data_IF_326696657515
#
_entry.id   IF_326696657515
#
_cell.length_a   1.000
_cell.length_b   1.000
_cell.length_c   1.000
_cell.angle_alpha   90.00
_cell.angle_beta   90.00
_cell.angle_gamma   90.00
#
_symmetry.space_group_name_H-M   'P 1'
#
loop_
_entity.id
_entity.type
_entity.pdbx_description
1 polymer ?
#
# COMPACT_ATOMS: atom_id res chain seq x y z
N UNK A 1 -4.52 19.31 8.59
CA UNK A 1 -4.56 18.98 9.85
C UNK A 1 -3.34 18.21 10.74
N UNK A 2 -2.92 18.95 11.49
CA UNK A 2 -1.94 18.88 12.18
C UNK A 2 -2.25 17.92 13.87
N UNK A 3 -1.47 16.79 14.49
CA UNK A 3 -2.07 16.37 15.26
C UNK A 3 -1.08 16.80 16.62
N UNK A 4 -1.45 16.88 18.11
CA UNK A 4 -0.38 17.17 19.11
C UNK A 4 0.64 16.04 18.92
N UNK A 5 1.83 15.29 19.35
CA UNK A 5 2.56 14.05 19.44
C UNK A 5 1.55 12.88 20.79
N UNK A 6 0.91 11.93 19.92
CA UNK A 6 0.45 10.97 20.96
C UNK A 6 1.23 10.38 21.40
N UNK A 7 1.20 9.36 22.37
CA UNK A 7 2.02 8.39 22.77
C UNK A 7 1.19 7.43 23.24
N UNK A 8 0.97 5.75 21.73
CA UNK A 8 0.39 5.71 21.61
C UNK A 8 0.45 3.93 21.24
N UNK A 9 -0.29 2.84 21.16
CA UNK A 9 0.18 2.06 20.01
C UNK A 9 -0.25 1.98 18.68
N UNK A 10 1.02 1.52 17.87
CA UNK A 10 0.15 1.49 16.17
C UNK A 10 -0.95 1.43 15.78
N UNK A 11 -1.74 0.82 16.46
CA UNK A 11 -3.58 0.02 15.97
C UNK A 11 -4.29 1.29 16.53
N UNK A 12 -4.14 2.21 17.93
CA UNK A 12 -4.90 3.85 18.22
C UNK A 12 -4.22 5.02 17.54
N UNK A 13 -3.14 4.85 16.66
CA UNK A 13 -2.94 5.24 15.38
C UNK A 13 -3.27 5.65 14.41
N UNK A 14 -3.65 4.12 13.91
CA UNK A 14 -4.40 3.69 12.94
C UNK A 14 -5.98 3.93 13.05
N UNK A 15 -6.61 3.86 14.18
CA UNK A 15 -8.18 4.51 14.89
C UNK A 15 -7.83 5.52 14.49
N UNK A 16 -7.40 6.70 15.18
CA UNK A 16 -7.06 8.01 15.16
C UNK A 16 -6.96 8.69 13.70
N UNK A 17 -5.94 7.88 12.56
CA UNK A 17 -6.23 8.34 11.40
C UNK A 17 -7.29 8.20 10.15
N UNK A 18 -8.28 6.83 10.80
CA UNK A 18 -9.34 6.60 10.19
C UNK A 18 -10.86 7.08 10.82
N UNK A 19 -10.52 7.65 11.99
CA UNK A 19 -11.45 8.84 12.52
C UNK A 19 -11.60 10.05 12.07
N UNK A 20 -9.95 10.46 12.16
CA UNK A 20 -9.99 11.60 10.71
C UNK A 20 -10.40 11.84 10.07
N UNK A 21 -10.26 10.94 9.32
CA UNK A 21 -10.66 10.62 7.71
C UNK A 21 -12.13 10.36 7.66
N UNK A 22 -13.19 9.78 8.40
CA UNK A 22 -13.89 9.43 8.48
C UNK A 22 -14.64 11.05 9.40
N UNK A 23 -14.14 11.59 10.03
CA UNK A 23 -14.75 12.62 9.95
C UNK A 23 -14.62 14.39 8.93
N UNK A 24 -13.48 14.17 8.53
CA UNK A 24 -13.35 14.68 7.00
C UNK A 24 -14.61 13.82 6.29
N UNK A 25 -14.98 12.62 5.91
CA UNK A 25 -15.69 12.42 5.00
C UNK A 25 -17.09 12.66 5.15
N UNK A 26 -17.33 12.79 6.74
CA UNK A 26 -19.09 13.10 7.34
C UNK A 26 -19.13 14.62 6.78
N UNK A 27 -18.30 15.68 6.32
CA UNK A 27 -18.63 16.90 5.53
C UNK A 27 -19.02 17.04 4.22
N UNK A 28 -18.75 15.61 3.52
CA UNK A 28 -19.68 15.19 2.08
C UNK A 28 -18.59 16.62 1.30
N UNK A 29 -17.80 17.57 1.52
CA UNK A 29 -17.23 18.47 0.90
C UNK A 29 -15.26 17.96 0.46
N UNK A 30 -15.36 16.74 0.81
CA UNK A 30 -13.88 16.70 0.68
C UNK A 30 -13.45 15.89 -0.73
N UNK A 31 -12.57 15.77 -1.61
CA UNK A 31 -11.96 15.52 -2.54
C UNK A 31 -12.08 14.01 -2.20
N UNK A 32 -12.38 12.48 -2.99
CA UNK A 32 -12.66 11.32 -3.08
C UNK A 32 -11.01 11.08 -4.45
N UNK A 33 -10.85 10.01 -4.19
CA UNK A 33 -9.74 9.54 -4.98
C UNK A 33 -8.41 9.14 -4.68
N UNK A 34 -7.37 9.14 -5.73
CA UNK A 34 -5.94 8.62 -5.64
C UNK A 34 -5.36 10.10 -5.54
N UNK A 35 -4.76 10.64 -4.55
CA UNK A 35 -4.01 11.69 -4.36
C UNK A 35 -4.32 12.71 -3.55
N UNK A 36 -5.90 12.13 -3.54
CA UNK A 36 -6.51 13.66 -2.46
C UNK A 36 -6.00 13.18 -1.32
N UNK A 37 -5.92 12.45 -0.33
CA UNK A 37 -5.33 12.29 0.93
C UNK A 37 -3.73 12.45 0.98
N UNK A 38 -3.33 12.91 1.62
CA UNK A 38 -1.70 13.14 2.09
C UNK A 38 -1.72 12.91 3.23
N UNK A 39 -0.62 12.02 4.55
CA UNK A 39 -0.74 11.32 5.21
C UNK A 39 0.66 11.10 5.07
N UNK A 40 1.56 11.93 6.48
CA UNK A 40 3.03 11.66 6.60
C UNK A 40 3.03 11.86 8.40
N UNK A 41 3.62 11.16 8.85
CA UNK A 41 3.63 10.30 9.84
C UNK A 41 4.98 10.68 11.36
N UNK A 42 5.11 11.19 12.24
CA UNK A 42 6.21 11.65 12.70
C UNK A 42 6.45 10.39 13.40
N UNK A 43 7.10 9.38 13.92
CA UNK A 43 7.42 8.33 14.76
C UNK A 43 9.02 9.19 15.55
N UNK A 44 8.50 8.63 17.25
CA UNK A 44 10.06 8.54 17.96
C UNK A 44 9.34 7.78 19.03
N UNK A 45 10.47 6.89 19.00
CA UNK A 45 10.57 6.09 20.96
C UNK A 45 11.57 6.67 21.79
N UNK A 46 11.05 6.19 22.73
CA UNK A 46 12.01 7.25 24.21
C UNK A 46 13.82 6.89 23.70
N UNK A 47 14.05 8.34 24.33
CA UNK A 47 15.49 8.17 24.01
C UNK A 47 15.92 8.94 22.40
N UNK A 48 14.89 8.68 21.50
CA UNK A 48 15.25 8.91 19.97
C UNK A 48 14.73 10.57 19.55
N UNK A 49 16.04 10.68 18.29
CA UNK A 49 14.79 11.84 17.71
C UNK A 49 13.70 11.54 16.27
N UNK A 50 13.48 12.42 16.55
CA UNK A 50 12.23 12.43 15.94
C UNK A 50 12.06 11.72 14.37
N UNK A 51 11.55 11.53 13.65
CA UNK A 51 11.60 10.57 12.05
C UNK A 51 10.50 10.86 11.31
N UNK A 52 10.81 11.94 10.59
CA UNK A 52 9.25 11.93 9.61
C UNK A 52 8.80 11.01 8.17
N UNK A 53 8.01 10.45 8.31
CA UNK A 53 7.99 9.36 7.56
C UNK A 53 7.09 9.99 6.65
N UNK A 54 7.16 9.84 5.32
CA UNK A 54 6.26 10.43 4.02
C UNK A 54 5.96 9.48 3.38
N UNK A 55 4.40 9.81 2.91
CA UNK A 55 3.86 8.89 1.52
C UNK A 55 3.17 7.93 2.20
N UNK A 56 2.66 7.49 3.46
CA UNK A 56 1.68 6.81 4.21
C UNK A 56 0.64 6.73 3.52
N UNK A 57 0.02 6.05 1.95
CA UNK A 57 -0.54 5.62 1.35
C UNK A 57 -1.70 5.19 1.92
N UNK A 58 -2.05 4.15 2.34
CA UNK A 58 -2.88 2.95 2.75
C UNK A 58 -2.74 3.26 4.58
N UNK A 59 -3.33 3.08 5.20
CA UNK A 59 -4.00 2.89 6.52
C UNK A 59 -3.61 1.52 6.89
N UNK A 60 -3.66 0.78 6.53
CA UNK A 60 -3.47 -0.63 6.55
C UNK A 60 -2.10 -1.00 6.98
N UNK A 61 -1.31 -0.11 6.07
CA UNK A 61 0.26 -0.25 6.42
C UNK A 61 0.52 0.42 7.42
N UNK A 62 -0.11 1.36 7.66
CA UNK A 62 0.21 2.35 8.80
C UNK A 62 0.70 1.97 10.27
N UNK A 63 0.40 1.04 10.76
CA UNK A 63 0.61 0.19 11.61
C UNK A 63 2.12 -1.05 11.61
N UNK A 64 2.26 -1.55 10.47
CA UNK A 64 3.64 -1.62 10.35
C UNK A 64 4.52 -0.43 9.52
N UNK A 65 4.32 0.16 9.02
CA UNK A 65 5.25 1.04 9.16
C UNK A 65 5.70 1.54 10.49
N UNK A 66 4.26 1.95 11.61
CA UNK A 66 5.18 2.34 13.03
C UNK A 66 5.70 1.60 13.77
N UNK A 67 5.76 0.21 13.51
CA UNK A 67 6.20 -0.89 13.79
C UNK A 67 7.09 -1.23 13.70
N UNK A 68 8.04 -0.91 12.23
CA UNK A 68 9.12 -0.81 11.20
C UNK A 68 10.20 0.34 12.29
N UNK A 69 9.44 1.39 11.83
CA UNK A 69 10.19 2.46 12.52
C UNK A 69 10.33 2.47 13.91
N UNK A 70 9.96 2.29 14.82
CA UNK A 70 9.71 2.25 15.98
C UNK A 70 11.23 0.52 16.21
N UNK A 71 10.88 -0.21 16.06
CA UNK A 71 12.20 -1.01 16.08
C UNK A 71 13.59 -0.59 15.31
N UNK A 72 13.68 0.13 14.17
CA UNK A 72 14.97 0.77 13.94
C UNK A 72 15.26 1.74 14.63
N UNK A 73 14.33 2.60 15.27
CA UNK A 73 14.69 3.33 16.30
C UNK A 73 15.80 3.01 17.21
N UNK A 74 14.62 1.94 17.89
CA UNK A 74 15.37 1.10 19.19
C UNK A 74 16.85 0.33 18.82
N UNK A 75 16.84 -0.20 17.00
CA UNK A 75 17.56 -0.69 16.95
C UNK A 75 19.38 0.05 16.74
N UNK A 76 18.66 1.20 16.13
CA UNK A 76 19.64 2.54 16.67
C UNK A 76 20.08 2.92 17.68
N UNK A 77 19.49 2.96 18.74
CA UNK A 77 20.00 3.07 20.05
C UNK A 77 20.73 1.93 20.58
N UNK A 78 20.46 0.81 20.59
CA UNK A 78 21.24 -0.04 20.63
C UNK A 78 22.80 -0.29 20.25
N UNK A 79 22.34 0.14 18.70
CA UNK A 79 23.94 0.18 18.05
C UNK A 79 24.75 1.73 18.88
N UNK A 80 24.01 2.78 19.02
CA UNK A 80 24.76 3.65 19.16
C UNK A 80 25.27 3.77 21.01
N UNK A 81 24.47 3.01 21.69
CA UNK A 81 25.57 2.48 23.38
C UNK A 81 26.66 1.70 23.41
N UNK A 82 26.70 1.10 21.80
CA UNK A 82 27.77 -0.36 21.56
C UNK A 82 28.90 1.22 21.43
N UNK A 83 28.28 2.05 20.19
CA UNK A 83 29.78 2.91 19.57
C UNK A 83 29.90 3.51 20.66
N UNK A 84 28.90 4.32 21.28
CA UNK A 84 29.91 5.49 22.43
C UNK A 84 30.67 4.61 23.26
N UNK A 85 30.73 3.34 23.25
CA UNK A 85 31.73 2.94 24.46
C UNK A 85 33.33 2.55 23.41
N UNK A 86 33.00 3.03 22.26
CA UNK A 86 34.41 3.00 21.30
C UNK A 86 34.47 4.23 21.15
N UNK A 87 35.73 5.20 21.49
CA UNK A 87 36.23 6.48 20.74
C UNK A 87 36.35 6.92 19.64
N UNK A 88 35.59 6.93 18.72
CA UNK A 88 35.81 6.98 17.37
C UNK A 88 35.98 8.30 16.77
N UNK A 89 36.99 8.76 16.49
CA UNK A 89 37.18 9.85 15.28
C UNK A 89 37.71 9.24 14.01
N UNK A 90 36.69 10.08 12.89
CA UNK A 90 37.12 9.71 12.05
C UNK A 90 37.48 11.38 11.01
N UNK A 91 38.56 11.43 10.02
CA UNK A 91 38.86 12.90 10.03
C UNK A 91 39.17 12.86 8.19
N UNK A 92 38.94 13.89 7.38
CA UNK A 92 39.22 13.60 6.22
C UNK A 92 40.76 12.93 5.89
N UNK A 93 42.17 12.90 6.65
CA UNK A 93 43.29 11.93 6.64
C UNK A 93 43.00 10.63 6.60
N UNK A 94 41.71 10.22 7.34
CA UNK A 94 41.10 8.74 7.38
C UNK A 94 40.21 7.96 5.85
N UNK A 95 40.78 9.01 4.43
CA UNK A 95 39.87 8.72 3.31
C UNK A 95 41.42 8.85 2.56
N UNK A 96 40.85 7.46 1.36
CA UNK A 96 41.92 6.98 1.38
C UNK A 96 41.43 6.37 -0.81
N UNK A 97 42.42 7.08 -1.49
CA UNK A 97 42.36 6.71 -2.84
C UNK A 97 42.74 5.58 -2.91
N UNK A 98 42.12 4.62 -2.85
CA UNK A 98 42.26 3.04 -3.40
C UNK A 98 42.30 2.45 -4.93
N UNK A 99 42.07 3.47 -5.92
CA UNK A 99 41.57 2.86 -6.92
C UNK A 99 42.31 1.69 -8.08
N UNK A 100 44.31 2.56 -7.59
CA UNK A 100 44.96 1.36 -7.70
C UNK A 100 44.77 0.56 -7.24
N UNK A 101 44.74 -0.03 -6.35
CA UNK A 101 44.54 -1.39 -5.74
C UNK A 101 43.59 -2.25 -6.18
N UNK A 102 42.63 -1.46 -6.77
CA UNK A 102 41.25 -2.27 -7.54
C UNK A 102 41.39 -2.93 -8.91
N UNK A 103 42.69 -2.10 -9.87
CA UNK A 103 43.02 -2.07 -11.27
C UNK A 103 42.40 -3.63 -11.59
N UNK A 104 42.94 -4.88 -10.77
CA UNK A 104 43.33 -5.94 -11.23
C UNK A 104 42.11 -6.84 -10.47
N UNK A 105 40.84 -6.26 -10.40
CA UNK A 105 40.39 -7.11 -9.35
C UNK A 105 39.28 -7.63 -10.59
N UNK A 106 38.44 -8.68 -10.41
CA UNK A 106 37.70 -9.44 -10.79
C UNK A 106 36.24 -8.83 -10.29
N UNK A 107 36.01 -8.38 -9.47
CA UNK A 107 34.74 -8.05 -9.04
C UNK A 107 34.04 -6.98 -9.84
N UNK A 108 32.87 -7.40 -10.33
CA UNK A 108 32.10 -6.81 -12.11
C UNK A 108 31.40 -5.88 -11.99
N UNK A 109 31.27 -5.35 -9.98
CA UNK A 109 30.62 -4.31 -9.51
C UNK A 109 32.05 -2.86 -9.73
N UNK A 110 33.23 -3.24 -9.50
CA UNK A 110 34.66 -2.74 -9.65
C UNK A 110 35.14 -2.20 -10.56
N UNK A 111 34.87 -3.73 -11.38
CA UNK A 111 35.22 -3.11 -12.83
C UNK A 111 34.14 -2.24 -13.68
N UNK A 112 33.08 -2.18 -13.66
CA UNK A 112 31.76 -1.09 -14.31
C UNK A 112 32.23 0.10 -13.34
N UNK A 113 32.85 -0.08 -12.18
CA UNK A 113 33.04 1.89 -11.74
C UNK A 113 34.52 2.26 -12.28
N UNK A 114 35.10 1.30 -12.50
CA UNK A 114 36.59 1.47 -13.24
C UNK A 114 36.33 1.52 -14.95
N UNK A 115 35.82 0.97 -15.45
CA UNK A 115 35.29 1.50 -17.01
C UNK A 115 34.54 3.02 -16.86
N UNK A 116 33.69 3.01 -16.15
CA UNK A 116 33.00 4.74 -16.03
C UNK A 116 33.98 5.52 -15.41
N UNK A 117 35.42 5.27 -15.55
CA UNK A 117 35.90 6.79 -14.85
C UNK A 117 36.15 6.73 -13.60
N UNK A 118 35.27 6.16 -12.72
CA UNK A 118 34.71 5.95 -11.29
C UNK A 118 35.91 6.48 -10.08
N UNK A 119 36.27 6.91 -9.27
CA UNK A 119 37.06 6.79 -8.49
C UNK A 119 36.47 5.61 -7.16
N UNK A 120 37.39 5.01 -6.59
CA UNK A 120 36.98 4.29 -5.56
C UNK A 120 38.18 4.56 -4.22
N UNK A 121 37.35 4.75 -3.02
CA UNK A 121 37.98 5.85 -2.01
C UNK A 121 37.48 5.09 -0.58
N UNK A 122 38.13 4.25 -0.17
CA UNK A 122 38.48 3.71 1.47
C UNK A 122 37.62 4.68 2.80
N UNK A 123 37.35 4.51 3.41
CA UNK A 123 37.10 5.31 4.96
C UNK A 123 37.90 4.54 5.75
N UNK A 124 39.21 4.55 6.62
CA UNK A 124 39.31 3.42 7.69
C UNK A 124 38.75 4.27 8.56
N UNK A 125 38.40 3.81 9.99
CA UNK A 125 38.14 3.41 10.98
C UNK A 125 38.29 3.07 11.91
N UNK A 126 39.42 3.30 13.20
CA UNK A 126 40.05 2.91 14.10
C UNK A 126 38.77 2.19 15.10
N UNK A 127 38.98 0.70 15.57
CA UNK A 127 38.17 0.08 17.09
C UNK A 127 37.11 0.22 16.35
N UNK A 128 36.50 -0.13 14.82
CA UNK A 128 35.24 -0.32 14.38
C UNK A 128 34.97 -1.89 13.98
N UNK A 129 35.39 -1.95 14.00
CA UNK A 129 35.40 -4.46 13.82
C UNK A 129 34.07 -4.87 14.37
N UNK A 130 33.18 -5.24 13.15
CA UNK A 130 31.55 -5.59 13.80
C UNK A 130 30.79 -4.64 13.81
N UNK A 131 31.20 -3.50 13.97
CA UNK A 131 29.92 -2.51 14.37
C UNK A 131 29.11 -1.76 13.00
N UNK A 132 29.71 -2.11 11.41
CA UNK A 132 28.72 -2.34 10.28
C UNK A 132 27.22 -3.10 10.33
N UNK A 133 28.25 -4.44 10.53
CA UNK A 133 27.03 -5.84 10.30
C UNK A 133 26.64 -6.18 11.73
N UNK A 134 27.03 -5.27 13.10
CA UNK A 134 26.12 -5.33 14.27
C UNK A 134 24.33 -5.01 13.88
N UNK A 135 23.64 -6.36 14.13
CA UNK A 135 22.26 -6.35 13.65
C UNK A 135 21.56 -6.96 15.27
N UNK A 136 21.12 -5.94 15.95
CA UNK A 136 20.09 -5.59 17.24
C UNK A 136 18.79 -6.46 16.82
N UNK A 137 18.58 -5.74 15.36
CA UNK A 137 17.39 -6.63 14.84
C UNK A 137 16.82 -7.18 13.32
N UNK A 138 16.51 -8.49 12.90
CA UNK A 138 16.80 -8.69 11.41
C UNK A 138 16.92 -7.62 10.46
N UNK A 139 17.57 -7.16 9.70
CA UNK A 139 17.45 -6.42 8.72
C UNK A 139 17.94 -5.12 9.24
N UNK A 140 18.15 -4.53 10.42
CA UNK A 140 18.42 -3.29 11.14
C UNK A 140 20.18 -3.71 11.42
N UNK A 141 20.62 -2.63 10.49
CA UNK A 141 22.31 -2.42 10.63
C UNK A 141 23.19 -1.31 10.56
N UNK A 142 23.99 -0.59 10.83
CA UNK A 142 24.54 0.53 10.36
C UNK A 142 25.26 1.04 8.87
N UNK A 143 25.69 -0.67 8.62
CA UNK A 143 25.80 -1.13 7.03
C UNK A 143 24.47 -0.15 6.36
N UNK A 144 23.50 -1.02 6.63
CA UNK A 144 22.18 -0.63 5.71
C UNK A 144 21.85 0.59 5.78
N UNK A 145 21.99 1.49 6.67
CA UNK A 145 21.30 2.71 6.94
C UNK A 145 22.62 3.78 5.65
N UNK A 146 23.57 3.15 5.97
CA UNK A 146 25.06 4.10 5.12
C UNK A 146 24.45 3.86 4.00
N UNK A 147 23.93 2.38 3.39
CA UNK A 147 24.12 2.08 2.25
C UNK A 147 22.84 2.87 1.70
N UNK A 148 21.65 3.03 2.25
CA UNK A 148 20.53 3.39 1.66
C UNK A 148 21.17 5.48 1.63
N UNK A 149 22.25 5.86 2.39
CA UNK A 149 22.13 7.00 2.75
C UNK A 149 22.87 7.37 1.21
N UNK A 150 24.26 6.58 0.55
CA UNK A 150 24.10 7.01 -0.57
C UNK A 150 23.89 6.78 -1.76
N UNK A 151 22.54 6.75 -1.59
CA UNK A 151 22.06 6.29 -3.13
C UNK A 151 21.34 7.44 -3.14
N UNK A 152 21.06 8.61 -2.20
CA UNK A 152 20.74 9.50 -2.29
C UNK A 152 21.33 10.26 -2.93
N UNK A 153 22.88 10.33 -2.88
CA UNK A 153 23.26 10.96 -4.18
C UNK A 153 23.81 10.45 -5.52
N UNK A 154 23.18 9.09 -5.59
CA UNK A 154 23.14 8.51 -7.35
C UNK A 154 23.85 7.20 -7.12
N UNK A 155 24.42 7.27 -5.84
CA UNK A 155 25.33 5.86 -5.68
C UNK A 155 24.93 4.66 -5.20
N UNK A 156 25.51 3.10 -5.91
CA UNK A 156 24.35 1.95 -5.85
C UNK A 156 24.30 1.37 -4.46
N UNK A 157 25.76 1.94 -3.93
CA UNK A 157 25.70 1.32 -2.07
C UNK A 157 27.01 0.99 -2.14
N UNK A 158 27.49 0.96 -0.59
CA UNK A 158 29.03 0.97 -0.21
C UNK A 158 29.39 -0.39 -0.07
N UNK A 159 30.75 -0.67 0.20
CA UNK A 159 30.65 -2.14 0.78
C UNK A 159 31.54 -2.08 1.99
N UNK A 160 31.90 -2.45 3.33
CA UNK A 160 32.09 -2.18 4.29
C UNK A 160 33.50 -4.07 5.08
N UNK A 161 33.77 -3.49 6.05
CA UNK A 161 34.83 -4.62 6.22
C UNK A 161 34.28 -6.04 7.06
N UNK A 162 32.63 -5.47 7.55
CA UNK A 162 32.07 -7.04 7.59
C UNK A 162 30.98 -7.60 7.07
N UNK A 163 30.85 -7.52 5.97
CA UNK A 163 30.32 -7.81 4.55
C UNK A 163 31.25 -8.32 3.77
N UNK A 164 32.86 -8.33 3.76
CA UNK A 164 33.55 -9.16 2.94
C UNK A 164 34.30 -10.14 3.48
N UNK A 165 35.12 -11.24 2.88
CA UNK A 165 34.65 -11.31 1.39
C UNK A 165 33.32 -11.44 0.96
N UNK A 166 32.64 -10.66 -0.18
CA UNK A 166 31.46 -11.17 -0.80
C UNK A 166 31.89 -10.33 -2.31
N UNK A 167 30.78 -10.65 -3.21
CA UNK A 167 30.35 -9.67 -4.22
C UNK A 167 32.17 -9.77 -5.27
N UNK A 168 32.40 -10.41 -5.15
CA UNK A 168 33.87 -10.56 -5.56
C UNK A 168 35.12 -9.84 -5.44
N UNK A 169 34.64 -9.39 -4.72
CA UNK A 169 36.09 -8.98 -3.81
C UNK A 169 36.55 -9.96 -2.73
N UNK A 170 37.60 -10.76 -3.34
CA UNK A 170 37.85 -12.12 -1.98
C UNK A 170 38.97 -11.56 -0.97
N UNK A 171 39.42 -12.84 -0.27
CA UNK A 171 40.28 -12.62 0.79
C UNK A 171 41.26 -11.45 0.43
N UNK A 172 42.14 -12.08 -0.57
CA UNK A 172 43.41 -11.27 -0.82
C UNK A 172 43.37 -9.87 -1.20
N UNK A 173 42.08 -9.40 -1.95
CA UNK A 173 42.02 -8.12 -1.85
C UNK A 173 41.74 -7.28 -0.37
N UNK A 174 40.95 -7.81 0.25
CA UNK A 174 40.12 -7.84 1.83
C UNK A 174 41.97 -7.43 2.34
N UNK A 175 42.85 -8.02 2.12
CA UNK A 175 44.40 -8.56 2.86
C UNK A 175 45.34 -7.34 2.29
N UNK A 176 44.85 -6.76 0.99
CA UNK A 176 45.95 -5.97 0.41
C UNK A 176 45.23 -4.26 0.72
N UNK A 177 43.84 -4.34 0.96
CA UNK A 177 43.11 -3.18 1.76
C UNK A 177 43.33 -2.85 2.86
N UNK A 178 43.83 -3.83 3.69
CA UNK A 178 43.49 -3.81 5.38
C UNK A 178 45.36 -3.30 5.50
N UNK A 179 46.35 -3.86 4.76
CA UNK A 179 47.46 -3.76 4.90
C UNK A 179 47.94 -2.20 4.03
N UNK A 180 47.25 -1.22 2.68
CA UNK A 180 47.26 -0.33 2.79
C UNK A 180 46.81 0.92 3.16
N UNK A 181 45.64 0.29 4.43
CA UNK A 181 44.93 0.91 5.08
C UNK A 181 45.65 1.39 6.44
N UNK A 182 46.99 0.38 6.70
CA UNK A 182 47.47 0.43 7.92
C UNK A 182 46.40 -0.53 8.90
N UNK A 183 45.86 -1.08 8.84
CA UNK A 183 44.65 -1.69 9.22
C UNK A 183 44.79 -2.74 10.41
N UNK A 184 44.73 -2.66 11.96
CA UNK A 184 44.42 -4.18 12.62
C UNK A 184 43.30 -4.68 13.09
N UNK A 185 43.08 -5.51 13.59
CA UNK A 185 41.83 -6.58 13.60
C UNK A 185 40.06 -5.90 13.98
N UNK A 186 40.96 -5.29 14.60
CA UNK A 186 39.90 -4.52 15.90
C UNK A 186 39.25 -3.25 14.86
N UNK A 187 40.43 -2.86 13.82
CA UNK A 187 39.40 -1.74 13.00
C UNK A 187 38.26 -2.34 11.67
N UNK A 188 38.06 -1.51 11.37
CA UNK A 188 36.79 -1.53 10.58
C UNK A 188 37.39 -0.55 9.26
N UNK A 189 37.08 -1.14 7.94
CA UNK A 189 36.94 -0.07 6.98
C UNK A 189 35.52 -0.12 6.06
N UNK A 190 35.30 1.23 5.14
CA UNK A 190 34.30 1.56 3.94
C UNK A 190 34.94 1.64 2.70
N UNK A 191 34.23 1.17 1.88
CA UNK A 191 34.70 1.51 0.39
C UNK A 191 33.41 1.72 -0.62
N UNK A 192 33.68 3.02 -0.83
CA UNK A 192 32.60 3.05 -2.02
C UNK A 192 33.49 3.96 -3.29
N UNK A 193 32.55 3.65 -4.26
CA UNK A 193 32.97 3.82 -5.43
C UNK A 193 31.84 5.25 -6.03
N UNK A 194 32.41 6.31 -6.86
CA UNK A 194 31.66 6.91 -7.89
C UNK A 194 32.40 7.87 -8.28
N UNK A 195 31.63 8.69 -9.16
CA UNK A 195 32.48 10.23 -10.01
C UNK A 195 32.42 11.11 -8.76
N UNK A 196 33.42 12.37 -8.98
CA UNK A 196 33.43 13.66 -8.27
C UNK A 196 32.83 14.55 -8.95
N UNK A 197 31.60 14.93 -8.52
CA UNK A 197 32.07 15.84 -6.89
C UNK A 197 31.44 15.11 -5.79
N UNK A 198 30.30 14.31 -6.73
CA UNK A 198 29.05 13.50 -5.86
C UNK A 198 29.54 12.87 -4.56
N UNK A 199 30.86 11.85 -4.97
CA UNK A 199 31.59 10.86 -4.07
C UNK A 199 32.11 11.63 -2.87
N UNK A 200 32.15 12.89 -3.23
CA UNK A 200 33.37 13.39 -1.95
C UNK A 200 31.82 14.05 -0.71
N UNK A 201 31.00 14.41 -1.50
CA UNK A 201 29.94 14.82 -0.75
C UNK A 201 29.44 13.57 0.28
N UNK A 202 29.41 12.49 -0.19
CA UNK A 202 28.62 11.06 0.03
C UNK A 202 29.51 10.70 0.87
N UNK A 203 30.68 11.14 0.51
CA UNK A 203 32.39 10.38 1.79
C UNK A 203 31.69 11.46 3.04
N UNK A 204 31.37 12.78 3.17
CA UNK A 204 31.56 13.87 4.06
C UNK A 204 30.20 13.37 4.86
N UNK A 205 29.18 12.64 4.03
CA UNK A 205 28.05 12.54 4.71
C UNK A 205 27.98 11.19 5.52
N UNK A 206 28.89 10.10 4.70
CA UNK A 206 28.88 8.92 5.26
C UNK A 206 29.63 9.28 6.89
N UNK A 207 30.76 10.01 6.86
CA UNK A 207 31.57 10.57 8.13
C UNK A 207 30.49 11.20 9.26
N UNK A 208 29.58 11.76 8.67
CA UNK A 208 28.75 12.67 9.93
C UNK A 208 28.13 11.28 10.17
N UNK A 209 27.14 10.67 9.41
CA UNK A 209 26.51 10.03 9.56
C UNK A 209 27.16 8.68 10.80
N UNK A 210 28.38 8.47 10.66
CA UNK A 210 28.73 7.30 11.24
C UNK A 210 29.13 7.84 12.96
N UNK A 211 29.24 9.17 13.03
CA UNK A 211 28.97 10.20 13.85
C UNK A 211 27.98 10.07 14.99
N UNK A 212 26.78 10.94 14.12
CA UNK A 212 25.34 11.07 14.44
C UNK A 212 24.90 9.33 15.32
N UNK A 213 25.54 8.48 14.27
CA UNK A 213 24.93 7.14 14.78
C UNK A 213 25.58 6.55 16.22
N UNK A 214 26.75 7.51 17.04
CA UNK A 214 26.96 7.83 18.55
C UNK A 214 26.05 7.99 19.54
N UNK A 215 25.00 9.22 18.91
CA UNK A 215 24.19 10.22 19.32
C UNK A 215 23.01 9.27 19.71
N UNK A 216 22.35 8.13 18.50
CA UNK A 216 21.89 7.99 18.61
C UNK A 216 20.71 8.04 17.26
N UNK A 217 19.42 8.10 17.20
CA UNK A 217 18.75 8.47 16.10
C UNK A 217 18.28 9.55 15.43
N UNK A 218 18.89 9.77 14.31
CA UNK A 218 19.08 10.92 13.67
C UNK A 218 18.10 11.37 13.55
N UNK A 219 17.52 12.56 12.93
CA UNK A 219 16.44 13.27 12.82
C UNK A 219 16.57 13.33 11.30
N UNK A 220 15.54 13.07 10.50
CA UNK A 220 15.43 12.76 9.15
C UNK A 220 14.14 12.47 8.24
N UNK A 221 14.05 12.82 6.83
CA UNK A 221 12.58 12.20 6.45
C UNK A 221 13.20 10.83 5.75
N UNK A 222 12.03 9.99 5.96
CA UNK A 222 12.31 8.78 5.55
C UNK A 222 10.84 8.60 4.36
N UNK A 223 11.16 7.41 3.80
CA UNK A 223 9.98 7.16 2.53
C UNK A 223 9.29 5.47 3.17
N UNK A 224 7.81 5.38 2.78
CA UNK A 224 7.57 4.21 2.85
C UNK A 224 7.65 3.21 2.04
N UNK A 225 8.02 1.73 1.72
CA UNK A 225 8.48 0.74 0.74
C UNK A 225 6.90 0.16 0.66
N UNK A 226 6.73 -0.72 -0.43
CA UNK A 226 5.59 -1.31 -0.04
C UNK A 226 5.67 -2.22 0.81
N UNK A 227 6.64 -2.98 1.22
CA UNK A 227 6.57 -3.99 2.31
C UNK A 227 6.77 -3.78 3.90
N UNK A 228 6.03 -1.78 3.97
CA UNK A 228 5.79 -1.20 4.86
C UNK A 228 7.50 -0.93 5.98
N UNK A 229 8.48 -1.43 4.99
CA UNK A 229 9.98 -0.96 5.63
C UNK A 229 9.94 0.46 5.45
N UNK A 230 10.82 1.53 6.30
CA UNK A 230 11.31 2.92 5.93
C UNK A 230 12.85 2.86 5.14
N UNK A 231 12.99 4.04 4.12
CA UNK A 231 13.92 4.27 3.62
C UNK A 231 14.75 5.69 3.97
N UNK A 232 15.44 6.08 4.16
CA UNK A 232 16.02 7.49 4.06
C UNK A 232 15.34 8.31 2.68
N UNK A 233 14.95 9.54 2.60
CA UNK A 233 14.83 10.43 1.30
C UNK A 233 16.03 11.06 1.81
N UNK A 234 15.87 12.27 2.71
CA UNK A 234 16.89 13.45 2.98
C UNK A 234 16.94 13.97 4.56
N UNK A 235 17.82 14.75 4.69
CA UNK A 235 17.88 14.96 6.22
C UNK A 235 16.34 16.20 6.31
N UNK A 236 15.93 15.91 7.72
CA UNK A 236 14.96 17.11 8.07
C UNK A 236 14.98 18.47 7.81
N UNK A 237 13.73 19.22 7.05
CA UNK A 237 14.11 20.50 6.93
C UNK A 237 14.23 21.12 8.00
N UNK A 238 14.89 22.63 7.96
CA UNK A 238 14.99 22.94 9.51
C UNK A 238 14.06 24.16 9.22
N UNK A 239 14.16 25.08 10.76
CA UNK A 239 13.08 25.69 10.68
C UNK A 239 12.63 26.75 9.74
N UNK A 240 11.23 26.27 9.05
CA UNK A 240 11.55 27.37 7.72
C UNK A 240 11.05 28.56 8.50
N UNK A 241 11.83 29.67 7.81
CA UNK A 241 11.26 31.31 8.18
C UNK A 241 10.23 31.25 7.20
N UNK A 242 8.81 31.80 8.06
CA UNK A 242 7.82 31.65 7.88
C UNK A 242 7.72 33.47 7.84
N UNK A 243 7.21 34.13 6.59
CA UNK A 243 6.98 35.53 7.03
C UNK A 243 5.50 35.73 6.29
N UNK A 244 4.51 36.66 7.11
CA UNK A 244 2.94 36.93 6.51
C UNK A 244 3.17 37.44 5.15
N UNK A 245 2.14 37.01 4.75
CA UNK A 245 1.80 36.94 2.64
C UNK A 245 1.11 38.30 3.20
N UNK A 246 1.78 39.08 2.26
CA UNK A 246 1.30 40.60 1.84
C UNK A 246 0.45 40.81 1.22
N UNK A 247 0.09 39.76 -0.10
CA UNK A 247 -0.03 39.80 -1.41
C UNK A 247 -2.10 39.55 -1.18
N UNK A 248 -2.51 38.87 0.47
CA UNK A 248 -3.52 38.62 0.32
C UNK A 248 -3.80 39.40 1.78
N UNK A 249 -4.93 39.95 1.65
CA UNK A 249 -5.82 40.50 3.08
C UNK A 249 -6.13 39.75 3.73
N UNK A 250 -5.93 40.67 4.85
CA UNK A 250 -6.13 39.39 6.36
C UNK A 250 -8.31 39.49 6.14
N UNK A 251 -8.47 37.97 6.25
CA UNK A 251 -9.69 37.85 6.47
C UNK A 251 -9.74 37.64 7.64
N UNK A 252 -11.04 38.39 8.31
CA UNK A 252 -11.94 38.57 9.49
C UNK A 252 -12.81 37.36 9.42
N UNK A 253 -13.01 36.36 10.27
CA UNK A 253 -14.02 35.20 10.68
C UNK A 253 -15.29 36.51 11.53
N UNK A 254 -15.81 36.21 11.15
CA UNK A 254 -17.20 37.17 12.52
C UNK A 254 -18.14 36.52 13.04
N UNK A 255 -18.61 37.12 14.25
CA UNK A 255 -19.38 36.12 15.21
C UNK A 255 -20.27 35.14 14.22
N UNK A 256 -21.15 36.02 13.90
CA UNK A 256 -22.34 35.30 12.66
C UNK A 256 -21.93 34.46 12.23
N UNK A 257 -20.88 34.42 11.11
CA UNK A 257 -20.02 33.18 10.52
C UNK A 257 -20.13 31.93 11.69
N UNK A 258 -19.27 32.22 12.61
CA UNK A 258 -18.79 31.04 13.46
C UNK A 258 -20.61 30.48 14.02
N UNK A 259 -21.43 31.07 14.08
CA UNK A 259 -22.76 30.54 15.00
C UNK A 259 -23.03 30.11 13.68
N UNK A 260 -23.48 30.24 12.39
CA UNK A 260 -24.09 29.88 11.39
C UNK A 260 -22.95 28.71 10.90
N UNK A 261 -21.75 28.23 11.11
CA UNK A 261 -20.90 27.31 10.73
C UNK A 261 -21.07 26.19 12.15
N UNK A 262 -21.48 26.77 13.55
CA UNK A 262 -22.06 25.76 14.18
C UNK A 262 -23.04 25.06 13.94
N UNK A 263 -24.15 26.04 13.87
CA UNK A 263 -25.40 25.45 13.52
C UNK A 263 -25.72 24.60 12.39
N UNK A 264 -24.61 24.88 11.23
CA UNK A 264 -24.38 23.74 9.67
C UNK A 264 -23.45 22.43 10.40
N UNK A 265 -22.97 21.83 11.85
CA UNK A 265 -22.09 20.82 11.98
C UNK A 265 -22.60 19.93 11.50
N UNK A 266 -21.95 18.97 10.57
CA UNK A 266 -22.06 17.86 9.73
C UNK A 266 -22.57 16.51 11.25
N UNK A 267 -23.29 15.90 11.18
CA UNK A 267 -23.74 14.78 11.79
C UNK A 267 -22.70 14.07 12.03
N UNK A 268 -22.36 13.36 13.38
CA UNK A 268 -20.86 12.85 13.06
C UNK A 268 -21.17 11.36 12.41
N UNK A 269 -19.73 10.86 12.04
CA UNK A 269 -19.78 9.71 11.38
C UNK A 269 -20.42 8.42 12.00
N UNK A 270 -20.32 8.24 12.98
CA UNK A 270 -21.19 7.27 13.85
C UNK A 270 -22.74 7.30 13.42
N UNK A 271 -23.55 8.73 13.69
CA UNK A 271 -24.17 9.09 13.15
C UNK A 271 -25.04 9.10 11.60
N UNK A 272 -24.22 9.24 10.80
CA UNK A 272 -24.16 9.02 9.52
C UNK A 272 -24.18 7.85 8.95
N UNK A 273 -23.98 6.90 9.62
CA UNK A 273 -23.44 5.45 9.37
C UNK A 273 -24.62 4.75 9.66
N UNK A 274 -25.33 5.14 11.04
CA UNK A 274 -26.55 4.52 11.09
C UNK A 274 -27.66 5.55 10.55
N UNK A 275 -27.44 6.51 9.92
CA UNK A 275 -28.30 7.05 9.03
C UNK A 275 -29.22 6.19 7.92
N UNK A 276 -27.47 6.07 7.13
CA UNK A 276 -27.48 5.31 5.81
C UNK A 276 -27.98 3.69 6.21
N UNK A 277 -27.53 2.94 7.25
CA UNK A 277 -27.99 1.67 7.79
C UNK A 277 -29.57 1.68 8.14
N UNK A 278 -30.19 2.67 8.54
CA UNK A 278 -31.59 3.11 8.89
C UNK A 278 -32.43 3.12 7.20
N UNK A 279 -31.98 3.94 6.80
CA UNK A 279 -32.65 4.37 5.76
C UNK A 279 -32.55 3.07 4.41
N UNK A 280 -31.72 2.58 3.88
CA UNK A 280 -31.12 1.89 3.19
C UNK A 280 -31.41 0.52 4.08
N UNK A 281 -31.77 -0.21 5.19
CA UNK A 281 -32.18 -1.42 5.84
C UNK A 281 -30.45 -1.79 5.42
N UNK A 282 -29.53 -1.42 5.47
CA UNK A 282 -28.28 -2.00 5.35
C UNK A 282 -27.37 -2.79 6.18
N UNK A 283 -26.92 -3.70 6.13
CA UNK A 283 -26.13 -4.52 7.41
C UNK A 283 -25.32 -3.30 7.79
N UNK A 284 -24.28 -3.32 9.15
CA UNK A 284 -23.49 -2.17 9.83
C UNK A 284 -22.32 -2.48 8.58
N UNK A 285 -21.86 -3.99 8.08
CA UNK A 285 -20.46 -3.85 7.67
C UNK A 285 -20.94 -3.07 6.21
N UNK A 286 -22.00 -3.39 5.46
CA UNK A 286 -22.38 -2.44 4.31
C UNK A 286 -22.04 -1.09 4.14
N UNK A 287 -22.69 -0.42 5.19
CA UNK A 287 -23.14 0.84 5.53
C UNK A 287 -21.60 1.41 6.12
N UNK A 288 -20.58 0.87 6.86
CA UNK A 288 -19.35 1.38 6.89
C UNK A 288 -18.55 1.36 5.62
N UNK A 289 -18.75 0.33 4.93
CA UNK A 289 -17.83 0.23 3.58
C UNK A 289 -18.54 2.01 2.56
N UNK A 290 -19.89 1.44 2.30
CA UNK A 290 -20.39 2.57 1.23
C UNK A 290 -20.26 3.90 2.00
N UNK A 291 -19.66 3.79 3.41
CA UNK A 291 -19.86 5.15 3.54
C UNK A 291 -18.45 5.68 3.32
N UNK A 292 -17.47 4.73 3.89
CA UNK A 292 -15.96 4.92 3.60
C UNK A 292 -15.90 4.90 2.20
N UNK A 293 -16.61 4.32 1.06
CA UNK A 293 -16.32 4.31 -0.41
C UNK A 293 -16.29 5.62 -1.29
N UNK A 294 -15.87 5.31 -2.40
CA UNK A 294 -16.16 6.22 -3.15
C UNK A 294 -17.94 6.03 -4.08
N UNK A 295 -18.24 5.35 -3.62
CA UNK A 295 -19.42 4.98 -4.61
C UNK A 295 -20.90 5.84 -3.63
N UNK A 296 -20.55 6.24 -2.48
CA UNK A 296 -21.71 6.54 -2.10
C UNK A 296 -22.15 7.56 -2.45
N UNK A 297 -22.18 8.87 -4.02
CA UNK A 297 -23.77 9.38 -4.50
C UNK A 297 -23.92 8.32 -5.60
N UNK A 298 -23.32 7.26 -6.24
CA UNK A 298 -23.31 6.56 -7.15
C UNK A 298 -24.20 5.44 -6.64
N UNK A 299 -24.26 4.88 -5.79
CA UNK A 299 -24.92 4.26 -4.29
C UNK A 299 -26.66 4.74 -4.08
N UNK A 300 -26.67 5.66 -3.65
CA UNK A 300 -27.34 6.39 -3.52
C UNK A 300 -28.42 6.75 -4.74
N UNK A 301 -27.78 7.47 -5.56
CA UNK A 301 -28.32 7.25 -6.85
C UNK A 301 -29.45 5.87 -8.05
N UNK A 302 -28.45 4.93 -7.65
CA UNK A 302 -28.75 3.71 -7.97
C UNK A 302 -29.96 3.15 -7.12
N UNK A 303 -29.92 3.69 -6.22
CA UNK A 303 -30.92 2.71 -5.07
C UNK A 303 -32.68 3.58 -5.27
N UNK A 304 -32.46 4.87 -5.90
CA UNK A 304 -33.88 5.85 -6.09
C UNK A 304 -34.75 5.04 -6.79
N UNK A 305 -34.26 4.41 -7.80
CA UNK A 305 -35.58 3.52 -8.10
C UNK A 305 -36.47 2.09 -7.92
N UNK A 306 -35.66 2.30 -6.63
CA UNK A 306 -36.18 1.36 -5.60
C UNK A 306 -36.41 -0.35 -5.89
N UNK A 307 -35.99 -0.92 -7.32
CA UNK A 307 -36.06 -1.98 -7.80
C UNK A 307 -34.82 -2.86 -7.22
N UNK A 308 -34.37 -2.22 -7.36
CA UNK A 308 -32.81 -2.73 -6.62
C UNK A 308 -32.89 -3.39 -5.26
N UNK A 309 -32.41 -3.64 -4.82
CA UNK A 309 -32.12 -4.52 -3.01
C UNK A 309 -30.48 -3.44 -2.82
N UNK A 310 -31.05 -2.40 -1.75
CA UNK A 310 -29.81 -1.63 -1.19
C UNK A 310 -28.68 -2.48 -1.00
N UNK A 311 -28.96 -3.56 -0.48
CA UNK A 311 -28.10 -4.80 0.27
C UNK A 311 -26.79 -4.97 -0.78
N UNK A 312 -27.62 -5.85 -2.05
CA UNK A 312 -26.94 -5.90 -2.63
C UNK A 312 -26.18 -5.01 -3.86
N UNK A 313 -26.69 -3.75 -4.15
CA UNK A 313 -25.78 -2.64 -4.80
C UNK A 313 -24.88 -2.80 -4.16
N UNK A 314 -24.20 -2.38 -2.57
CA UNK A 314 -23.71 -2.18 -1.34
C UNK A 314 -22.71 -3.13 -1.81
N UNK A 315 -23.13 -4.14 -1.46
CA UNK A 315 -21.99 -5.33 -1.65
C UNK A 315 -21.34 -5.46 -3.09
N UNK A 316 -21.89 -5.61 -4.58
CA UNK A 316 -21.69 -5.19 -6.03
C UNK A 316 -20.31 -4.05 -6.10
N UNK A 317 -20.61 -2.95 -5.24
CA UNK A 317 -19.97 -1.73 -5.76
C UNK A 317 -18.62 -1.74 -4.52
N UNK A 318 -18.93 -2.21 -2.92
CA UNK A 318 -17.57 -2.31 -2.35
C UNK A 318 -16.83 -3.44 -2.37
N UNK A 319 -17.16 -4.76 -2.68
CA UNK A 319 -16.78 -6.42 -2.31
C UNK A 319 -16.65 -6.44 -3.76
N UNK A 320 -17.98 -6.57 -4.97
CA UNK A 320 -17.24 -7.57 -5.97
C UNK A 320 -16.50 -6.77 -6.90
N UNK A 321 -16.35 -5.42 -6.94
CA UNK A 321 -15.09 -4.80 -7.98
C UNK A 321 -14.01 -4.76 -7.29
N UNK A 322 -13.88 -4.53 -5.70
CA UNK A 322 -12.43 -5.00 -4.98
C UNK A 322 -12.14 -6.31 -5.47
N UNK A 323 -12.83 -7.28 -5.21
CA UNK A 323 -12.37 -8.82 -5.41
C UNK A 323 -11.85 -9.03 -7.06
N UNK A 324 -12.07 -8.51 -7.87
CA UNK A 324 -12.00 -8.51 -9.55
C UNK A 324 -10.51 -7.41 -9.34
N UNK A 325 -10.64 -6.60 -8.66
CA UNK A 325 -9.27 -5.61 -8.14
C UNK A 325 -7.86 -6.70 -7.84
N UNK A 326 -8.24 -7.35 -6.69
CA UNK A 326 -7.18 -8.47 -6.15
C UNK A 326 -7.09 -9.53 -7.17
N UNK A 327 -8.12 -10.11 -8.03
CA UNK A 327 -7.69 -11.01 -9.30
C UNK A 327 -6.74 -10.20 -9.92
N UNK A 328 -6.17 -8.78 -10.21
CA UNK A 328 -5.55 -8.44 -10.91
C UNK A 328 -6.52 -7.69 -12.40
N UNK A 329 -7.75 -7.40 -12.55
CA UNK A 329 -8.44 -6.82 -12.89
C UNK A 329 -8.28 -5.11 -12.81
N UNK A 330 -8.20 -3.85 -13.79
CA UNK A 330 -8.28 -2.90 -13.70
C UNK A 330 -9.51 -2.44 -13.53
N UNK A 331 -9.66 -1.65 -12.21
CA UNK A 331 -10.71 -0.68 -11.92
C UNK A 331 -11.01 0.58 -12.75
N UNK A 332 -9.78 0.98 -13.64
CA UNK A 332 -9.56 2.17 -13.72
C UNK A 332 -10.53 2.25 -15.33
N UNK A 333 -10.86 1.17 -15.97
CA UNK A 333 -11.85 1.11 -17.23
C UNK A 333 -13.35 0.88 -16.73
N UNK A 334 -13.74 0.31 -15.41
CA UNK A 334 -15.04 0.52 -14.52
C UNK A 334 -15.48 1.83 -14.71
N UNK A 335 -15.92 2.38 -15.50
CA UNK A 335 -16.23 4.20 -15.21
C UNK A 335 -17.99 4.22 -14.41
N UNK A 336 -18.44 4.83 -13.83
CA UNK A 336 -19.78 5.38 -13.26
C UNK A 336 -20.38 5.05 -14.18
N UNK A 337 -20.86 5.43 -15.11
CA UNK A 337 -21.86 5.09 -16.66
C UNK A 337 -22.00 4.06 -16.71
N UNK A 338 -20.82 2.85 -16.91
CA UNK A 338 -20.95 1.35 -16.60
C UNK A 338 -21.83 0.63 -15.88
N UNK A 339 -21.42 1.14 -14.32
CA UNK A 339 -22.21 0.50 -13.49
C UNK A 339 -23.69 0.88 -13.44
N UNK A 340 -23.79 2.33 -13.43
CA UNK A 340 -25.55 2.82 -13.80
C UNK A 340 -26.36 2.41 -14.76
N UNK A 341 -25.43 2.21 -16.05
CA UNK A 341 -26.77 1.56 -16.93
C UNK A 341 -26.45 -0.02 -16.71
N UNK A 342 -25.79 -0.47 -16.34
CA UNK A 342 -25.61 -2.02 -15.99
C UNK A 342 -26.87 -2.75 -14.39
N UNK A 343 -27.21 -1.59 -13.78
CA UNK A 343 -27.90 -1.40 -12.55
C UNK A 343 -29.50 -0.95 -13.45
N UNK A 344 -29.67 -0.35 -14.42
CA UNK A 344 -30.67 0.36 -14.85
C UNK A 344 -31.38 -1.28 -15.57
N UNK A 345 -30.56 -2.31 -16.49
CA UNK A 345 -30.41 -3.38 -17.18
C UNK A 345 -31.24 -4.21 -16.04
N UNK A 346 -30.42 -4.40 -15.07
CA UNK A 346 -30.92 -5.58 -13.70
C UNK A 346 -32.36 -4.84 -13.34
N UNK A 347 -32.73 -3.75 -12.98
CA UNK A 347 -34.13 -3.36 -12.94
C UNK A 347 -34.99 -3.45 -13.75
N UNK A 348 -34.52 -3.63 -15.13
CA UNK A 348 -35.78 -3.89 -16.03
C UNK A 348 -35.75 -5.09 -16.36
N UNK A 349 -35.18 -6.44 -15.89
CA UNK A 349 -35.01 -7.44 -15.42
C UNK A 349 -34.49 -7.92 -17.11
N UNK A 350 -33.82 -7.20 -17.85
CA UNK A 350 -33.47 -7.45 -19.20
C UNK A 350 -31.42 -8.43 -19.00
N UNK A 351 -31.05 -8.57 -17.36
CA UNK A 351 -30.04 -9.51 -16.95
C UNK A 351 -30.45 -9.62 -15.39
N UNK A 352 -30.30 -10.98 -15.82
CA UNK A 352 -30.20 -11.86 -14.21
C UNK A 352 -28.94 -11.20 -13.58
N UNK A 353 -28.96 -11.22 -11.73
CA UNK A 353 -27.93 -10.73 -10.75
C UNK A 353 -26.71 -10.73 -11.62
N UNK A 354 -26.68 -12.63 -12.09
CA UNK A 354 -25.28 -13.49 -11.57
C UNK A 354 -24.40 -12.66 -13.10
N UNK A 355 -25.13 -12.23 -13.72
CA UNK A 355 -24.52 -11.42 -14.82
C UNK A 355 -23.51 -10.59 -14.78
N UNK A 356 -23.97 -9.63 -13.81
CA UNK A 356 -23.07 -8.38 -13.17
C UNK A 356 -20.95 -8.76 -12.93
N UNK A 357 -21.25 -9.93 -12.33
CA UNK A 357 -19.71 -10.21 -11.87
C UNK A 357 -19.44 -10.75 -12.86
N UNK A 358 -19.70 -11.04 -13.81
CA UNK A 358 -19.20 -11.59 -15.46
C UNK A 358 -18.84 -10.32 -16.21
N UNK A 359 -19.94 -9.54 -16.52
CA UNK A 359 -19.95 -8.33 -17.23
C UNK A 359 -18.75 -7.15 -16.76
N UNK A 360 -18.65 -6.74 -15.34
CA UNK A 360 -17.69 -6.25 -14.69
C UNK A 360 -16.47 -6.65 -15.19
N UNK A 361 -16.14 -8.03 -14.96
CA UNK A 361 -14.70 -8.67 -14.88
C UNK A 361 -14.43 -8.48 -16.65
N UNK A 362 -14.99 -8.78 -17.78
CA UNK A 362 -15.03 -8.33 -18.84
C UNK A 362 -14.95 -7.14 -18.96
N UNK A 363 -15.59 -6.25 -18.57
CA UNK A 363 -15.13 -4.74 -18.66
C UNK A 363 -13.47 -4.21 -18.09
N UNK A 364 -13.37 -4.73 -17.04
CA UNK A 364 -12.41 -4.51 -16.33
C UNK A 364 -10.70 -5.32 -16.69
N UNK A 365 -10.93 -6.44 -17.70
CA UNK A 365 -10.02 -7.08 -18.54
C UNK A 365 -9.73 -6.65 -19.34
N UNK A 366 -10.36 -5.31 -19.92
CA UNK A 366 -10.28 -4.73 -20.75
C UNK A 366 -10.69 -5.02 -22.55
N UNK A 367 -11.86 -6.44 -22.23
CA UNK A 367 -12.21 -6.81 -23.59
C UNK A 367 -13.64 -6.31 -24.59
N UNK A 368 -13.48 -5.15 -23.05
CA UNK A 368 -15.11 -3.98 -23.78
C UNK A 368 -14.85 -2.93 -23.43
N UNK A 369 -14.99 -1.97 -23.89
CA UNK A 369 -15.31 -0.89 -23.79
C UNK A 369 -16.69 0.02 -23.64
N UNK A 370 -17.33 -0.97 -23.65
CA UNK A 370 -18.69 -0.88 -23.41
C UNK A 370 -19.96 -1.54 -22.70
N UNK A 371 -21.01 -1.46 -22.14
CA UNK A 371 -21.37 -2.72 -21.62
C UNK A 371 -22.67 -3.61 -22.72
N UNK A 372 -23.17 -2.72 -23.40
CA UNK A 372 -23.49 -3.53 -24.88
C UNK A 372 -22.33 -4.65 -25.15
N UNK A 373 -21.40 -4.31 -25.48
CA UNK A 373 -20.25 -5.06 -26.26
C UNK A 373 -20.07 -6.13 -24.63
N UNK A 374 -19.79 -5.93 -24.23
CA UNK A 374 -19.78 -7.21 -22.96
C UNK A 374 -20.80 -7.60 -22.82
N UNK A 375 -21.71 -7.76 -22.70
CA UNK A 375 -23.06 -8.79 -22.90
C UNK A 375 -22.95 -9.29 -23.67
N UNK A 376 -22.97 -8.93 -25.29
CA UNK A 376 -23.17 -9.22 -26.49
C UNK A 376 -21.66 -10.73 -26.62
N UNK A 377 -20.34 -9.77 -25.64
CA UNK A 377 -19.02 -10.99 -25.53
C UNK A 377 -19.25 -12.30 -24.89
N UNK A 378 -19.77 -11.73 -23.62
CA UNK A 378 -20.37 -12.87 -22.90
C UNK A 378 -21.65 -13.84 -22.95
N UNK A 379 -22.16 -14.02 -23.64
CA UNK A 379 -23.63 -14.37 -24.16
C UNK A 379 -24.20 -14.40 -22.68
N UNK A 380 -24.54 -13.32 -21.91
CA UNK A 380 -25.43 -13.61 -21.15
C UNK A 380 -26.63 -12.61 -21.11
N UNK A 381 -27.25 -12.58 -22.59
CA UNK A 381 -28.64 -12.20 -22.60
C UNK A 381 -29.49 -13.10 -21.88
N UNK A 382 -30.42 -12.47 -21.23
CA UNK A 382 -31.65 -13.37 -20.88
C UNK A 382 -32.22 -14.38 -21.58
N UNK A 383 -32.23 -15.48 -21.07
CA UNK A 383 -32.43 -16.64 -21.87
C UNK A 383 -33.95 -16.88 -21.99
N UNK A 384 -34.98 -17.09 -22.74
CA UNK A 384 -36.18 -17.78 -23.23
C UNK A 384 -36.63 -18.71 -22.06
N UNK A 385 -37.70 -18.32 -21.43
CA UNK A 385 -38.49 -19.73 -21.12
C UNK A 385 -38.62 -21.05 -21.31
N UNK A 386 -38.63 -21.00 -22.78
CA UNK A 386 -39.04 -21.98 -23.75
C UNK A 386 -37.22 -22.80 -23.56
N UNK A 387 -36.34 -21.92 -23.44
CA UNK A 387 -34.52 -22.52 -23.99
C UNK A 387 -34.50 -22.99 -22.40
N UNK A 388 -35.10 -22.56 -21.38
CA UNK A 388 -34.55 -22.82 -20.07
C UNK A 388 -35.43 -24.43 -19.85
N UNK A 389 -36.62 -24.04 -20.52
CA UNK A 389 -37.25 -25.38 -19.74
C UNK A 389 -36.61 -26.74 -20.89
N UNK A 390 -36.07 -26.84 -22.03
CA UNK A 390 -35.59 -27.06 -22.83
C UNK A 390 -34.06 -27.98 -22.07
N UNK A 391 -33.41 -27.28 -21.31
CA UNK A 391 -31.97 -27.51 -20.51
C UNK A 391 -32.36 -27.98 -19.71
N UNK A 392 -33.57 -27.75 -18.68
CA UNK A 392 -33.81 -28.51 -17.51
C UNK A 392 -34.45 -29.74 -17.86
N UNK A 393 -35.39 -29.98 -19.02
CA UNK A 393 -35.91 -31.38 -19.21
C UNK A 393 -34.60 -32.63 -19.71
N UNK A 394 -33.39 -32.13 -20.44
CA UNK A 394 -32.40 -32.78 -20.54
C UNK A 394 -31.75 -33.48 -19.25
N UNK A 395 -31.21 -32.15 -18.19
CA UNK A 395 -30.59 -32.23 -17.11
C UNK A 395 -31.29 -33.54 -16.23
N UNK A 396 -32.92 -33.50 -16.43
CA UNK A 396 -33.73 -34.21 -15.45
C UNK A 396 -33.72 -35.61 -15.80
N UNK A 397 -33.60 -35.63 -17.42
CA UNK A 397 -33.90 -37.22 -18.19
C UNK A 397 -32.85 -37.76 -17.47
N UNK A 398 -31.35 -36.79 -17.62
CA UNK A 398 -29.82 -37.55 -17.42
C UNK A 398 -29.89 -37.88 -16.09
N UNK A 399 -30.59 -37.40 -15.10
CA UNK A 399 -30.71 -38.05 -13.82
C UNK A 399 -32.13 -37.66 -13.26
N UNK A 400 -32.18 -38.79 -13.86
CA UNK A 400 -34.06 -39.17 -13.84
C UNK A 400 -33.90 -40.31 -12.82
N UNK A 401 -32.84 -41.49 -12.95
CA UNK A 401 -33.11 -42.26 -11.45
C UNK A 401 -32.31 -41.21 -10.04
N UNK A 402 -32.12 -40.28 -10.75
CA UNK A 402 -31.58 -39.23 -9.14
C UNK A 402 -33.12 -38.70 -8.39
N UNK A 403 -33.42 -38.35 -9.71
CA UNK A 403 -35.19 -37.94 -9.30
C UNK A 403 -36.11 -38.98 -8.42
N UNK A 404 -36.13 -40.08 -8.59
CA UNK A 404 -37.13 -40.98 -8.35
C UNK A 404 -36.67 -41.28 -7.02
N UNK A 405 -35.21 -41.68 -6.78
CA UNK A 405 -34.75 -42.03 -5.60
C UNK A 405 -35.19 -40.69 -4.67
N UNK A 406 -34.62 -39.81 -4.67
CA UNK A 406 -34.50 -38.53 -3.76
C UNK A 406 -36.01 -37.67 -4.24
N UNK A 407 -36.55 -37.57 -4.99
CA UNK A 407 -37.87 -36.74 -4.76
C UNK A 407 -37.47 -35.19 -5.04
N UNK A 408 -37.89 -34.56 -3.94
CA UNK A 408 -37.83 -33.59 -3.78
C UNK A 408 -36.36 -33.01 -2.85
N UNK A 409 -35.50 -33.64 -2.64
CA UNK A 409 -34.02 -33.71 -2.01
C UNK A 409 -33.25 -33.51 -3.35
N UNK A 410 -33.68 -34.28 -4.26
CA UNK A 410 -32.60 -34.17 -5.57
C UNK A 410 -32.63 -32.31 -6.14
N UNK A 411 -33.30 -31.45 -5.93
CA UNK A 411 -33.71 -30.02 -6.30
C UNK A 411 -32.16 -29.44 -6.04
N UNK A 412 -31.63 -29.78 -4.87
CA UNK A 412 -30.36 -29.20 -4.40
C UNK A 412 -29.20 -29.62 -5.70
N UNK A 413 -28.76 -31.07 -5.70
CA UNK A 413 -27.90 -31.51 -6.55
C UNK A 413 -28.20 -30.86 -8.22
N UNK A 414 -29.51 -30.95 -8.77
CA UNK A 414 -30.09 -30.28 -9.96
C UNK A 414 -29.95 -29.02 -9.82
N UNK A 415 -30.11 -28.42 -8.77
CA UNK A 415 -29.94 -26.97 -8.80
C UNK A 415 -28.41 -26.13 -8.98
N UNK A 416 -27.48 -27.60 -8.63
CA UNK A 416 -26.40 -27.33 -9.24
C UNK A 416 -25.69 -27.08 -10.41
N UNK A 417 -26.58 -28.53 -11.04
CA UNK A 417 -26.32 -29.18 -12.49
C UNK A 417 -26.45 -28.27 -13.34
N UNK A 418 -27.93 -27.59 -13.04
CA UNK A 418 -28.33 -26.52 -13.92
C UNK A 418 -27.81 -24.94 -13.53
N UNK A 419 -27.33 -24.19 -12.96
CA UNK A 419 -26.30 -23.33 -12.60
C UNK A 419 -24.94 -23.47 -13.11
N UNK A 420 -24.29 -24.53 -13.15
CA UNK A 420 -23.58 -24.94 -14.14
C UNK A 420 -23.28 -24.82 -15.69
N UNK A 421 -24.58 -24.80 -15.81
CA UNK A 421 -24.82 -24.54 -17.55
C UNK A 421 -25.26 -23.00 -17.91
N UNK A 422 -26.48 -23.00 -16.94
CA UNK A 422 -27.42 -21.45 -17.04
C UNK A 422 -26.78 -20.58 -16.01
N UNK A 423 -25.85 -20.46 -15.84
CA UNK A 423 -24.60 -19.40 -14.66
C UNK A 423 -24.71 -17.61 -15.64
N UNK A 424 -25.49 -16.77 -15.36
CA UNK A 424 -25.33 -15.53 -16.00
C UNK A 424 -26.32 -15.99 -17.23
N UNK A 425 -27.28 -16.59 -17.37
CA UNK A 425 -28.35 -16.67 -18.43
C UNK A 425 -29.86 -16.61 -17.62
N UNK A 426 -29.75 -17.17 -16.70
CA UNK A 426 -30.83 -17.34 -15.83
C UNK A 426 -31.07 -16.92 -14.15
N UNK A 427 -32.09 -16.38 -13.93
CA UNK A 427 -32.01 -15.81 -12.88
C UNK A 427 -32.22 -17.37 -11.82
N UNK A 428 -31.30 -17.51 -10.72
CA UNK A 428 -31.43 -18.51 -9.87
C UNK A 428 -32.92 -19.03 -9.80
N UNK A 429 -34.21 -17.73 -9.00
CA UNK A 429 -35.27 -18.11 -8.80
C UNK A 429 -36.29 -18.78 -9.58
N UNK A 430 -35.75 -18.06 -10.86
CA UNK A 430 -36.63 -18.72 -12.14
C UNK A 430 -36.27 -20.68 -12.40
N UNK A 431 -35.09 -20.83 -12.41
CA UNK A 431 -34.48 -21.92 -12.51
C UNK A 431 -35.42 -22.96 -11.46
N UNK A 432 -35.03 -22.42 -9.80
CA UNK A 432 -35.67 -23.40 -8.83
C UNK A 432 -37.44 -23.39 -9.07
N UNK A 433 -37.85 -22.51 -9.39
CA UNK A 433 -39.27 -22.56 -9.14
C UNK A 433 -39.90 -23.75 -10.68
N UNK A 434 -39.06 -23.76 -12.02
CA UNK A 434 -39.00 -24.17 -12.57
C UNK A 434 -38.82 -25.96 -12.65
N UNK A 435 -37.69 -26.03 -11.92
CA UNK A 435 -37.50 -27.11 -11.50
C UNK A 435 -38.47 -27.78 -10.30
N UNK A 436 -38.81 -27.18 -9.64
CA UNK A 436 -39.64 -27.63 -8.68
C UNK A 436 -41.07 -28.38 -9.23
N UNK A 437 -41.61 -27.65 -10.14
CA UNK A 437 -42.91 -27.52 -10.76
C UNK A 437 -42.34 -28.96 -11.67
N UNK A 438 -41.57 -28.71 -12.53
CA UNK A 438 -41.09 -30.00 -13.19
C UNK A 438 -41.12 -31.55 -12.77
N UNK A 439 -40.33 -31.35 -11.33
CA UNK A 439 -39.84 -32.41 -10.03
C UNK A 439 -41.28 -33.34 -10.05
N UNK A 440 -42.62 -32.21 -9.50
CA UNK A 440 -43.65 -32.59 -8.86
C UNK A 440 -44.40 -33.03 -10.20
N UNK A 441 -44.38 -33.00 -11.49
CA UNK A 441 -45.01 -33.24 -12.71
C UNK A 441 -44.48 -34.89 -12.93
N UNK A 442 -43.55 -35.15 -12.11
CA UNK A 442 -42.73 -36.76 -12.81
C UNK A 442 -43.04 -37.63 -11.21
#
# INVERSE_FOLDING_TARGET
IALEPVSTKPSEVKEIALTLGRLLRATRMVKRGIGSIRQDVNISVMNSGVVEVKGVQQLDQLEKIIGYEAKRQHGLILIAEKLKKLSITITKEDVFDITEVFKDCESKIIQNALKSKAKIKAIRIRNFSGMFGFEPYPGIRLGKEIGQLVRFFGIGGVFHSDELPNYGINDPYVDKIRKYLELVDVDGFLIIAGEDPKLDYAIDSIIKRIQDATDGVPAETRGVTQDGETIFLRPRPGASRMYPETDIPSISVLPEEIKLARENIPKSWDDSIAEIQKKYNLNSQLSEQIFDSEYMELFEKICENKKNSPNFVASILCSTITNLQRKGFDALLLKPEHITELFELLADDKIPKESLEIIFENIMSGKSDTVSDAIQSTAVTSMSEGELNAILDEIIQKNMELVKELGENAITTLMGIAMKQVRGKASGQTVNVLLRKKIQEI
#
